data_IF_621618308805
#
_entry.id   IF_621618308805
#
_cell.length_a   1.000
_cell.length_b   1.000
_cell.length_c   1.000
_cell.angle_alpha   90.00
_cell.angle_beta   90.00
_cell.angle_gamma   90.00
#
_symmetry.space_group_name_H-M   'P 1'
#
loop_
_entity.id
_entity.type
_entity.pdbx_description
1 polymer ?
#
# COMPACT_ATOMS: atom_id res chain seq x y z
N UNK A 1 -4.19 20.95 -14.05
CA UNK A 1 -3.36 20.72 -13.16
C UNK A 1 -3.74 20.69 -11.33
N UNK A 2 -4.21 19.76 -11.21
CA UNK A 2 -4.38 19.36 -9.75
C UNK A 2 -3.73 19.18 -8.77
N UNK A 3 -3.11 20.37 -8.24
CA UNK A 3 -2.31 20.11 -6.87
C UNK A 3 -2.76 19.74 -6.03
N UNK A 4 -2.14 18.51 -5.80
CA UNK A 4 -2.79 17.36 -4.91
C UNK A 4 -1.96 17.28 -3.80
N UNK A 5 -2.34 17.50 -2.67
CA UNK A 5 -1.72 17.48 -1.35
C UNK A 5 -2.25 16.27 -0.41
N UNK A 6 -1.75 15.62 0.33
CA UNK A 6 -2.41 14.27 0.89
C UNK A 6 -2.25 14.64 2.32
N UNK A 7 -3.02 15.08 3.12
CA UNK A 7 -3.55 14.62 4.33
C UNK A 7 -3.17 13.83 5.27
N UNK A 8 -2.34 13.85 6.38
CA UNK A 8 -1.46 13.16 7.31
C UNK A 8 -1.82 13.23 8.62
N UNK A 9 -3.07 12.33 9.15
CA UNK A 9 -3.42 12.52 10.89
C UNK A 9 -2.21 12.38 11.59
N UNK A 10 -2.42 13.32 12.39
CA UNK A 10 -1.24 13.30 14.13
C UNK A 10 -1.70 12.43 15.00
N UNK A 11 -0.84 11.64 15.24
CA UNK A 11 -1.63 10.59 16.46
C UNK A 11 -1.84 11.65 17.43
N UNK A 12 -2.72 11.34 18.40
CA UNK A 12 -3.13 11.37 19.85
C UNK A 12 -3.59 13.13 19.49
N UNK A 13 -3.81 13.77 18.55
CA UNK A 13 -4.06 15.80 18.11
C UNK A 13 -5.30 15.71 16.85
N UNK A 14 -5.76 16.62 16.79
CA UNK A 14 -6.16 16.99 15.63
C UNK A 14 -5.92 17.66 14.59
N UNK A 15 -4.57 17.33 14.60
CA UNK A 15 -4.04 18.50 13.41
C UNK A 15 -3.57 17.28 12.53
N UNK A 16 -3.32 17.75 11.01
CA UNK A 16 -3.20 17.32 9.89
C UNK A 16 -1.45 17.72 9.48
N UNK A 17 -0.87 16.77 9.05
CA UNK A 17 -0.13 17.37 8.20
C UNK A 17 -0.39 17.19 6.57
N UNK A 18 -0.29 18.59 6.07
CA UNK A 18 -0.21 18.58 4.48
C UNK A 18 1.24 18.11 4.05
N UNK A 19 0.81 17.27 2.98
CA UNK A 19 1.94 16.99 2.06
C UNK A 19 1.85 17.25 0.68
N UNK A 20 2.13 18.12 0.07
CA UNK A 20 2.11 18.63 -1.31
C UNK A 20 3.37 17.63 -2.19
N UNK A 21 2.53 16.79 -3.37
CA UNK A 21 2.84 15.93 -3.93
C UNK A 21 3.90 16.57 -4.98
N UNK A 22 3.94 17.48 -4.86
CA UNK A 22 4.97 18.26 -5.92
C UNK A 22 6.44 18.55 -5.32
N UNK A 23 6.38 18.33 -3.80
CA UNK A 23 7.93 18.28 -2.98
C UNK A 23 7.91 16.91 -1.92
N UNK A 24 7.67 15.71 -2.52
CA UNK A 24 7.20 14.60 -1.19
C UNK A 24 8.92 14.74 -0.91
N UNK A 25 8.89 14.21 0.02
CA UNK A 25 10.32 13.62 0.71
C UNK A 25 10.74 12.47 0.14
N UNK A 26 11.81 12.18 0.83
CA UNK A 26 12.46 10.59 -0.15
C UNK A 26 11.78 9.47 1.03
N UNK A 27 11.86 8.49 0.76
CA UNK A 27 10.26 7.12 1.07
C UNK A 27 10.24 7.03 1.98
N UNK A 28 12.14 6.88 2.76
CA UNK A 28 12.13 6.65 4.02
C UNK A 28 11.70 7.69 5.05
N UNK A 29 11.59 8.82 4.98
CA UNK A 29 11.69 9.78 5.25
C UNK A 29 10.05 10.19 5.90
N UNK A 30 8.70 9.35 4.53
CA UNK A 30 7.46 9.43 4.61
C UNK A 30 7.50 7.73 6.16
N UNK A 31 8.21 7.12 5.02
CA UNK A 31 7.34 5.73 6.00
C UNK A 31 7.83 6.00 7.39
N UNK A 32 8.99 6.50 8.23
CA UNK A 32 9.02 7.05 9.52
C UNK A 32 8.11 7.72 10.28
N UNK A 33 7.28 8.69 9.04
CA UNK A 33 6.72 9.30 9.59
C UNK A 33 5.58 8.84 9.79
N UNK A 34 5.10 7.67 8.61
CA UNK A 34 3.59 7.53 8.57
C UNK A 34 3.75 6.27 10.18
N UNK A 35 5.04 5.36 10.52
CA UNK A 35 4.70 4.62 11.55
C UNK A 35 4.86 5.47 12.47
N UNK A 36 5.53 6.59 12.96
CA UNK A 36 4.91 7.05 14.14
C UNK A 36 3.88 7.72 14.52
N UNK A 37 3.24 8.08 13.10
CA UNK A 37 1.91 8.53 13.33
C UNK A 37 0.64 7.22 13.12
N UNK A 38 0.97 5.78 13.75
CA UNK A 38 0.15 4.77 13.28
C UNK A 38 -1.23 5.14 12.12
N UNK A 39 -0.70 6.06 11.13
CA UNK A 39 -1.44 6.08 9.76
C UNK A 39 -2.35 4.98 9.29
N UNK A 40 -3.57 5.57 9.09
CA UNK A 40 -4.27 3.99 8.29
C UNK A 40 -3.72 4.09 7.10
N UNK A 41 -3.70 2.57 6.50
CA UNK A 41 -3.43 1.90 5.19
C UNK A 41 -3.85 3.01 3.72
N UNK A 42 -5.17 3.39 4.21
CA UNK A 42 -5.03 4.26 2.57
C UNK A 42 -3.76 5.20 2.20
N UNK A 43 -3.63 5.69 3.22
CA UNK A 43 -2.43 6.85 2.94
C UNK A 43 -1.45 6.31 2.90
N UNK A 44 -1.06 5.25 2.63
CA UNK A 44 0.36 4.80 2.55
C UNK A 44 0.17 4.59 1.02
N UNK A 45 -1.13 3.40 0.51
CA UNK A 45 -1.66 3.55 -0.78
C UNK A 45 -1.63 5.22 -1.39
N UNK A 46 -2.44 6.02 -1.24
CA UNK A 46 -2.28 7.14 -1.96
C UNK A 46 -0.94 7.52 -2.09
N UNK A 47 -0.16 7.85 -0.97
CA UNK A 47 1.48 8.42 -1.27
C UNK A 47 2.29 7.55 -2.67
N UNK A 48 2.00 6.24 -2.07
CA UNK A 48 2.77 5.10 -3.12
C UNK A 48 2.46 5.73 -4.62
N UNK A 49 1.17 5.89 -4.67
CA UNK A 49 0.76 6.23 -5.98
C UNK A 49 1.41 7.31 -6.50
N UNK A 50 1.38 8.40 -5.68
CA UNK A 50 2.29 9.42 -6.08
C UNK A 50 3.64 9.29 -6.44
N UNK A 51 4.30 8.41 -5.71
CA UNK A 51 5.74 8.26 -5.94
C UNK A 51 5.60 7.71 -7.41
N UNK A 52 4.84 6.30 -7.72
CA UNK A 52 4.43 6.02 -8.59
C UNK A 52 4.27 7.12 -10.00
N UNK A 53 3.09 8.05 -9.84
CA UNK A 53 3.16 9.06 -10.98
C UNK A 53 4.42 9.92 -11.04
N UNK A 54 5.36 9.75 -10.21
CA UNK A 54 6.65 10.23 -9.99
C UNK A 54 7.34 9.75 -11.29
N UNK A 55 7.15 8.59 -11.01
CA UNK A 55 8.66 7.72 -12.04
C UNK A 55 9.37 7.29 -11.11
N UNK A 56 8.68 7.32 -9.24
CA UNK A 56 9.86 7.35 -8.21
C UNK A 56 9.54 5.23 -8.14
N UNK A 57 9.62 4.38 -8.70
CA UNK A 57 9.06 3.33 -8.58
C UNK A 57 9.58 2.63 -7.07
N UNK A 58 10.91 2.73 -7.08
CA UNK A 58 11.58 2.12 -6.19
C UNK A 58 11.13 2.44 -4.37
N UNK A 59 10.13 3.61 -4.56
CA UNK A 59 9.90 4.45 -3.22
C UNK A 59 8.42 3.72 -3.00
N UNK A 60 7.68 4.00 -4.68
CA UNK A 60 6.65 2.99 -4.47
C UNK A 60 6.62 1.66 -3.75
N UNK A 61 7.60 1.04 -4.11
CA UNK A 61 7.68 -0.69 -3.85
C UNK A 61 8.54 -0.98 -2.34
N UNK A 62 9.25 -0.03 -2.06
CA UNK A 62 9.29 0.46 -0.13
C UNK A 62 8.05 0.77 1.03
N UNK A 63 7.38 1.98 0.32
CA UNK A 63 6.57 2.36 0.99
C UNK A 63 5.25 1.21 1.18
N UNK A 64 5.08 0.53 0.16
CA UNK A 64 3.98 -0.86 -0.02
C UNK A 64 4.38 -1.73 1.05
N UNK A 65 5.68 -1.91 0.89
CA UNK A 65 6.83 -3.11 1.95
C UNK A 65 6.26 -2.96 2.95
N UNK A 66 6.99 -1.74 3.38
CA UNK A 66 6.62 -0.90 4.86
C UNK A 66 5.31 -0.63 5.26
N UNK A 67 4.14 -1.00 4.50
CA UNK A 67 2.57 -0.42 4.91
C UNK A 67 2.05 -2.00 4.78
N UNK A 68 2.43 -2.97 4.48
CA UNK A 68 2.40 -4.81 4.88
C UNK A 68 2.99 -4.56 5.85
N UNK A 69 3.93 -4.35 6.41
CA UNK A 69 4.69 -4.85 7.96
C UNK A 69 4.64 -4.07 9.04
N UNK A 70 4.50 -2.59 8.79
CA UNK A 70 4.26 -1.83 9.92
C UNK A 70 2.54 -0.63 9.61
N UNK A 71 1.99 -1.13 8.61
CA UNK A 71 1.01 -0.22 8.79
C UNK A 71 -0.27 -0.46 9.74
N UNK A 72 -1.07 0.15 10.37
CA UNK A 72 -1.88 0.66 11.02
C UNK A 72 -2.88 -0.74 10.61
N UNK A 73 -3.39 -1.98 11.98
CA UNK A 73 -3.73 -2.58 11.74
C UNK A 73 -5.42 -2.53 12.53
N UNK A 74 -5.10 -1.61 13.57
CA UNK A 74 -6.24 -0.84 14.74
C UNK A 74 -7.01 -0.15 14.38
N UNK A 75 -8.05 -0.54 12.93
CA UNK A 75 -8.78 0.40 12.52
C UNK A 75 -10.27 -1.11 11.80
N UNK A 76 -11.20 -0.49 11.97
CA UNK A 76 -12.23 -1.14 11.29
C UNK A 76 -12.16 -1.19 9.35
N UNK A 77 -12.39 -2.78 9.45
CA UNK A 77 -12.45 -2.74 7.79
C UNK A 77 -10.70 -2.10 6.82
N UNK A 78 -9.88 -2.06 7.84
CA UNK A 78 -8.16 -2.18 7.38
C UNK A 78 -8.12 -3.73 6.58
N UNK A 79 -8.65 -4.52 6.72
CA UNK A 79 -8.79 -5.76 5.72
C UNK A 79 -8.83 -5.50 4.33
N UNK A 80 -9.49 -4.58 4.10
CA UNK A 80 -10.08 -3.92 2.69
C UNK A 80 -8.74 -3.17 2.18
N UNK A 81 -8.41 -2.49 2.92
CA UNK A 81 -7.03 -1.67 2.77
C UNK A 81 -5.86 -2.26 2.78
N UNK A 82 -5.52 -3.60 3.54
CA UNK A 82 -4.76 -4.54 3.37
C UNK A 82 -4.80 -5.25 2.00
N UNK A 83 -5.64 -5.69 1.52
CA UNK A 83 -6.20 -6.25 0.05
C UNK A 83 -5.49 -5.21 -0.94
N UNK A 84 -6.06 -3.93 -1.01
CA UNK A 84 -5.93 -2.88 -1.70
C UNK A 84 -4.28 -2.76 -1.72
N UNK A 85 -3.73 -2.68 -0.94
CA UNK A 85 -2.11 -2.69 -0.75
C UNK A 85 -1.59 -3.78 -1.32
N UNK A 86 -2.10 -5.03 -1.19
CA UNK A 86 -1.47 -6.12 -1.73
C UNK A 86 -1.63 -6.23 -3.20
N UNK A 87 -2.79 -6.32 -3.62
CA UNK A 87 -3.38 -5.85 -5.28
C UNK A 87 -2.28 -5.16 -5.81
N UNK A 88 -2.75 -3.58 -5.45
CA UNK A 88 -1.64 -2.95 -6.12
C UNK A 88 0.17 -3.48 -6.13
N UNK A 89 0.53 -3.77 -4.89
CA UNK A 89 1.96 -4.30 -5.41
C UNK A 89 2.01 -5.45 -6.29
N UNK A 90 1.33 -6.54 -5.89
CA UNK A 90 1.02 -7.46 -7.35
C UNK A 90 1.01 -6.95 -9.01
N UNK A 91 -0.05 -6.02 -8.67
CA UNK A 91 -0.61 -5.46 -10.22
C UNK A 91 1.06 -5.03 -10.76
N UNK A 92 2.06 -4.41 -9.48
CA UNK A 92 3.10 -4.06 -9.75
C UNK A 92 4.18 -4.62 -10.40
N UNK A 93 4.81 -5.90 -9.59
CA UNK A 93 5.14 -6.75 -10.15
C UNK A 93 5.01 -7.69 -11.04
N UNK A 94 3.73 -7.75 -11.45
CA UNK A 94 3.20 -8.07 -13.34
C UNK A 94 3.21 -7.47 -13.87
N UNK A 95 3.15 -5.80 -13.84
CA UNK A 95 3.44 -5.09 -14.77
C UNK A 95 4.68 -5.14 -15.15
N UNK A 96 5.95 -4.85 -14.31
CA UNK A 96 7.60 -5.40 -14.27
C UNK A 96 7.75 -6.59 -14.96
N UNK A 97 7.28 -7.50 -14.66
CA UNK A 97 7.56 -8.70 -15.27
C UNK A 97 7.21 -8.99 -16.42
N UNK A 98 6.00 -8.26 -16.99
CA UNK A 98 5.84 -7.81 -18.73
C UNK A 98 6.62 -7.34 -19.15
N UNK A 99 7.23 -6.43 -18.53
CA UNK A 99 8.36 -5.23 -19.19
C UNK A 99 10.05 -6.51 -19.23
N UNK A 100 9.87 -7.03 -17.95
CA UNK A 100 11.33 -8.09 -18.12
C UNK A 100 11.07 -8.90 -18.94
N UNK A 101 12.95 -8.98 -19.58
CA UNK A 101 12.92 -9.61 -21.07
C UNK A 101 13.70 -11.18 -20.26
N UNK A 102 14.60 -11.01 -19.26
CA UNK A 102 14.97 -11.79 -18.78
C UNK A 102 13.63 -12.81 -17.95
N UNK A 103 14.14 -14.32 -18.40
CA UNK A 103 13.06 -15.66 -18.17
C UNK A 103 12.99 -15.59 -17.04
N UNK A 104 14.03 -15.59 -16.43
CA UNK A 104 14.02 -16.17 -15.06
C UNK A 104 13.70 -15.56 -14.23
N UNK A 105 14.15 -13.76 -14.31
CA UNK A 105 13.80 -12.85 -13.46
C UNK A 105 11.73 -12.30 -13.48
N UNK A 106 11.79 -13.01 -14.90
CA UNK A 106 10.29 -12.34 -15.04
C UNK A 106 9.63 -13.71 -14.54
N UNK A 107 9.89 -14.89 -13.97
CA UNK A 107 9.40 -16.06 -13.53
C UNK A 107 9.67 -15.60 -11.42
N UNK A 108 10.32 -14.71 -11.33
CA UNK A 108 10.60 -14.48 -9.80
C UNK A 108 9.65 -13.51 -9.52
N UNK A 109 9.03 -12.88 -10.69
CA UNK A 109 8.26 -11.22 -10.33
C UNK A 109 7.16 -12.13 -10.37
N UNK A 110 6.39 -12.50 -11.42
CA UNK A 110 5.25 -13.31 -11.70
C UNK A 110 5.37 -14.50 -10.11
N UNK A 111 5.44 -14.80 -9.48
CA UNK A 111 5.99 -15.67 -8.27
C UNK A 111 6.08 -15.26 -7.35
N UNK A 112 5.91 -13.66 -6.94
CA UNK A 112 6.21 -12.80 -6.13
C UNK A 112 4.23 -12.21 -6.35
N UNK A 113 4.29 -12.09 -7.41
CA UNK A 113 2.79 -11.21 -7.73
C UNK A 113 1.55 -12.48 -7.35
N UNK A 114 1.94 -13.78 -7.67
CA UNK A 114 0.57 -14.44 -7.23
C UNK A 114 0.80 -14.57 -5.64
N UNK A 115 2.32 -15.06 -4.53
CA UNK A 115 2.27 -15.25 -3.46
C UNK A 115 1.21 -13.87 -2.95
N UNK A 116 1.29 -12.98 -3.25
CA UNK A 116 0.79 -11.66 -2.75
C UNK A 116 -1.26 -11.47 -3.38
N UNK A 117 -1.37 -11.75 -4.45
CA UNK A 117 -2.36 -12.34 -4.63
C UNK A 117 -3.15 -13.21 -3.88
N UNK A 118 -2.50 -14.24 -3.54
CA UNK A 118 -3.16 -15.48 -2.85
C UNK A 118 -3.27 -14.87 -1.40
N UNK A 119 -2.46 -14.14 -1.02
CA UNK A 119 -2.22 -13.30 0.31
C UNK A 119 -3.67 -12.70 0.61
N UNK A 120 -3.66 -11.83 0.00
CA UNK A 120 -5.00 -10.81 -0.42
C UNK A 120 -6.49 -11.29 -0.15
N UNK A 121 -6.74 -12.46 -1.53
CA UNK A 121 -7.96 -13.77 -1.12
C UNK A 121 -7.83 -14.59 0.17
N UNK A 122 -7.21 -14.82 1.17
CA UNK A 122 -7.08 -15.04 2.52
C UNK A 122 -7.83 -14.04 3.27
N UNK A 123 -7.75 -12.92 3.14
CA UNK A 123 -8.02 -11.85 3.32
C UNK A 123 -9.49 -12.05 3.38
N UNK A 124 -9.72 -11.72 2.10
CA UNK A 124 -11.46 -11.95 1.59
C UNK A 124 -11.75 -12.82 2.22
N UNK A 125 -11.28 -14.24 2.40
CA UNK A 125 -11.95 -15.28 2.54
C UNK A 125 -12.44 -15.57 4.12
N UNK A 126 -11.85 -14.75 4.86
CA UNK A 126 -12.01 -14.77 6.40
C UNK A 126 -13.09 -13.72 7.03
N UNK A 127 -13.40 -12.86 6.19
CA UNK A 127 -14.76 -11.76 6.08
C UNK A 127 -15.54 -11.76 5.25
N UNK A 128 -15.86 -12.66 4.48
CA UNK A 128 -16.64 -13.68 3.83
C UNK A 128 -17.79 -14.50 4.88
N UNK A 129 -17.17 -14.85 5.39
CA UNK A 129 -16.95 -16.23 6.44
C UNK A 129 -17.66 -15.63 7.74
N UNK A 130 -17.03 -14.62 8.13
CA UNK A 130 -17.57 -13.78 9.46
C UNK A 130 -18.72 -12.90 9.44
N UNK A 131 -19.05 -12.43 7.77
CA UNK A 131 -20.56 -11.71 7.57
C UNK A 131 -21.40 -12.99 7.51
N UNK A 132 -21.38 -14.13 7.09
CA UNK A 132 -22.36 -15.02 7.02
C UNK A 132 -23.15 -15.49 8.43
N UNK A 133 -21.80 -15.86 9.16
CA UNK A 133 -22.15 -15.99 10.30
C UNK A 133 -22.96 -15.77 11.49
N UNK A 134 -22.70 -14.11 11.36
CA UNK A 134 -23.42 -13.17 11.81
C UNK A 134 -24.87 -12.95 11.45
N UNK A 135 -25.15 -13.25 10.54
CA UNK A 135 -26.74 -13.50 10.09
C UNK A 135 -27.55 -14.82 10.51
N UNK A 136 -27.11 -15.57 11.11
CA UNK A 136 -27.50 -16.61 11.69
C UNK A 136 -28.05 -17.09 12.91
#
# INVERSE_FOLDING_TARGET
>A
MSRGSIEIPLRDTDEVIELDFDQLPEGDEVISILKQEHTQLHIWIALALEYYKQGKTEEFVKLLEAARIDGNLDYRDHEKDQMTCLDTLAAYYVQQARKEKNKDNKKDLITQATLLYTMADKIIMYDQVNQICCNL
#
